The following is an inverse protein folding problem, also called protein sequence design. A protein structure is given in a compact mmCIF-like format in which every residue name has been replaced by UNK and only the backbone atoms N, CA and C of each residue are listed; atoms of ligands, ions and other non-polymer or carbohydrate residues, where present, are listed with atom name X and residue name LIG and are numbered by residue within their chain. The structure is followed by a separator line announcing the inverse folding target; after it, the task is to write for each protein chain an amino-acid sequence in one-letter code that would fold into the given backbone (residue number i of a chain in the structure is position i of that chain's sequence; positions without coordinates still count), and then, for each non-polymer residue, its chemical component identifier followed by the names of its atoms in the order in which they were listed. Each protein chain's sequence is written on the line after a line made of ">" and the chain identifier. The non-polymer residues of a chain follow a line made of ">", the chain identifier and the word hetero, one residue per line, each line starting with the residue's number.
data_IF_301123590455
#
_entry.id   IF_301123590455
#
_cell.length_a   1.000
_cell.length_b   1.000
_cell.length_c   1.000
_cell.angle_alpha   90.00
_cell.angle_beta   90.00
_cell.angle_gamma   90.00
#
_symmetry.space_group_name_H-M   'P 1'
#
loop_
_entity.id
_entity.type
_entity.pdbx_description
1 polymer ?
#
# COMPACT_ATOMS: atom_id res chain seq x y z
N UNK A 1 -21.02 -5.49 8.32
CA UNK A 1 -20.05 -5.63 7.90
C UNK A 1 -19.59 -5.33 6.29
N UNK A 2 -19.90 -4.01 5.99
CA UNK A 2 -19.91 -3.46 4.32
C UNK A 2 -18.60 -3.53 3.99
N UNK A 3 -18.40 -4.57 3.25
CA UNK A 3 -17.16 -4.21 2.30
C UNK A 3 -17.35 -3.62 0.82
N UNK A 4 -16.48 -2.21 0.79
CA UNK A 4 -16.29 -2.19 -0.50
C UNK A 4 -15.20 -1.77 -1.29
N UNK A 5 -15.59 -1.97 -2.82
CA UNK A 5 -14.41 -2.02 -3.51
C UNK A 5 -14.48 -1.00 -4.65
N UNK A 6 -12.96 -0.32 -4.79
CA UNK A 6 -12.92 0.63 -5.92
C UNK A 6 -11.79 0.22 -6.57
N UNK A 7 -12.15 -0.15 -7.91
CA UNK A 7 -11.22 -0.40 -9.30
C UNK A 7 -11.15 0.61 -9.70
N UNK A 8 -10.07 1.02 -10.63
CA UNK A 8 -9.61 2.33 -10.99
C UNK A 8 -8.41 1.70 -11.64
N UNK A 9 -7.75 2.30 -12.99
CA UNK A 9 -6.75 2.48 -13.49
C UNK A 9 -5.32 3.00 -12.46
N UNK A 10 -4.31 2.26 -13.00
CA UNK A 10 -3.18 3.27 -12.00
C UNK A 10 -3.35 4.34 -12.82
N UNK A 11 -2.86 5.25 -11.68
CA UNK A 11 -2.64 6.53 -12.37
C UNK A 11 -3.74 7.45 -12.19
N UNK A 12 -4.94 6.70 -12.18
CA UNK A 12 -6.37 7.46 -12.08
C UNK A 12 -6.85 8.23 -10.87
N UNK A 13 -5.80 8.88 -9.96
CA UNK A 13 -6.34 9.45 -8.83
C UNK A 13 -6.65 8.58 -7.26
N UNK A 14 -6.87 7.07 -7.30
CA UNK A 14 -7.26 6.20 -6.25
C UNK A 14 -6.65 7.13 -5.33
N UNK A 15 -5.68 7.33 -5.14
CA UNK A 15 -5.45 7.51 -3.67
C UNK A 15 -6.06 9.06 -2.92
N UNK A 16 -5.69 9.53 -4.62
CA UNK A 16 -6.37 11.21 -4.23
C UNK A 16 -8.05 11.11 -4.21
N UNK A 17 -8.68 10.45 -4.52
CA UNK A 17 -10.13 9.95 -4.37
C UNK A 17 -10.21 9.58 -2.96
N UNK A 18 -9.40 8.50 -1.97
CA UNK A 18 -9.33 7.99 -0.99
C UNK A 18 -9.28 9.14 -0.30
N UNK A 19 -8.13 10.21 -0.49
CA UNK A 19 -7.68 11.11 0.75
C UNK A 19 -9.04 12.02 1.50
N UNK A 20 -9.87 12.45 -0.25
CA UNK A 20 -10.29 13.15 -0.05
C UNK A 20 -11.54 12.90 0.25
N UNK A 21 -12.05 11.27 0.40
CA UNK A 21 -12.84 10.50 1.29
C UNK A 21 -12.75 10.61 2.64
N UNK A 22 -11.53 10.47 2.94
CA UNK A 22 -11.05 9.69 4.14
C UNK A 22 -10.98 11.42 5.03
N UNK A 23 -10.85 12.70 4.44
CA UNK A 23 -10.87 14.07 4.91
C UNK A 23 -12.59 14.30 5.24
N UNK A 24 -13.57 13.88 3.92
CA UNK A 24 -14.91 14.14 4.57
C UNK A 24 -15.14 13.23 5.62
N UNK A 25 -15.19 11.99 5.49
CA UNK A 25 -15.54 11.65 6.74
C UNK A 25 -14.98 11.99 8.20
N UNK A 26 -13.74 12.39 8.36
CA UNK A 26 -13.25 13.04 9.66
C UNK A 26 -13.86 14.41 9.82
N UNK A 27 -13.62 14.93 9.01
CA UNK A 27 -14.88 16.46 9.03
C UNK A 27 -16.23 16.09 9.42
N UNK A 28 -17.17 15.14 9.42
CA UNK A 28 -18.00 14.60 9.88
C UNK A 28 -17.99 13.82 11.30
N UNK A 29 -16.52 13.66 12.08
CA UNK A 29 -16.98 13.09 13.31
C UNK A 29 -16.24 11.78 13.42
N UNK A 30 -15.94 11.04 12.24
CA UNK A 30 -15.35 9.65 12.40
C UNK A 30 -14.41 9.62 12.08
N UNK A 31 -13.69 8.41 12.38
CA UNK A 31 -12.01 8.07 12.73
C UNK A 31 -11.95 7.36 11.74
N UNK A 32 -10.64 7.40 10.63
CA UNK A 32 -10.67 6.83 9.56
C UNK A 32 -8.96 6.08 10.03
N UNK A 33 -9.23 5.06 9.43
CA UNK A 33 -7.64 4.26 9.69
C UNK A 33 -7.64 4.06 8.00
N UNK A 34 -6.65 4.66 7.90
CA UNK A 34 -5.55 4.72 6.56
C UNK A 34 -4.80 4.15 6.52
N UNK A 35 -5.02 3.01 5.54
CA UNK A 35 -3.55 1.79 5.58
C UNK A 35 -2.80 2.02 4.28
N UNK A 36 -1.54 2.09 4.04
CA UNK A 36 -0.82 2.14 2.23
C UNK A 36 0.30 0.93 2.73
N UNK A 37 0.80 0.92 1.56
CA UNK A 37 1.71 -0.01 1.41
C UNK A 37 3.14 -0.08 1.83
N UNK A 38 3.48 1.61 1.80
CA UNK A 38 4.74 1.99 2.50
C UNK A 38 5.15 3.25 3.31
N UNK A 39 5.72 3.50 4.26
CA UNK A 39 5.90 4.72 5.06
C UNK A 39 5.70 6.20 4.02
N UNK A 40 6.70 5.96 3.00
CA UNK A 40 7.09 6.82 1.78
C UNK A 40 5.74 7.41 0.94
N UNK A 41 4.89 6.32 1.10
CA UNK A 41 3.87 6.74 0.73
C UNK A 41 2.85 7.32 1.28
N UNK A 42 2.57 6.90 2.48
CA UNK A 42 2.04 7.73 3.80
C UNK A 42 2.70 9.48 3.93
N UNK A 43 3.69 9.14 3.92
CA UNK A 43 4.19 10.98 3.93
C UNK A 43 4.12 11.65 2.57
N UNK A 44 4.22 11.28 1.33
CA UNK A 44 3.30 11.57 0.38
C UNK A 44 2.06 12.36 0.28
N UNK A 45 1.25 11.61 0.95
CA UNK A 45 -0.02 11.52 0.70
C UNK A 45 -0.87 12.38 1.61
N UNK A 46 0.31 12.58 3.17
CA UNK A 46 -0.34 13.44 4.16
C UNK A 46 -0.02 14.67 3.53
N UNK A 47 1.47 14.76 2.61
CA UNK A 47 1.93 16.17 2.26
C UNK A 47 1.36 16.67 0.57
N UNK A 48 0.48 16.12 0.67
CA UNK A 48 0.35 16.26 -1.26
C UNK A 48 -1.06 16.61 -1.19
N UNK A 49 -1.85 15.49 -0.48
CA UNK A 49 -3.58 15.40 -0.30
C UNK A 49 -4.14 15.79 0.86
N UNK A 50 -3.84 15.38 1.94
CA UNK A 50 -4.40 15.95 3.01
C UNK A 50 -3.90 17.17 3.42
N UNK A 51 -2.65 17.60 3.88
CA UNK A 51 -2.24 18.87 4.32
C UNK A 51 -3.19 20.29 3.61
N UNK A 52 -2.77 20.02 2.11
CA UNK A 52 -3.54 21.23 1.21
C UNK A 52 -4.73 21.31 1.33
N UNK A 53 -5.70 20.23 2.18
CA UNK A 53 -7.20 20.34 2.50
C UNK A 53 -7.30 21.17 3.88
N UNK A 54 -6.07 21.64 4.58
CA UNK A 54 -6.56 22.25 5.73
C UNK A 54 -7.33 21.53 6.73
N UNK A 55 -7.39 20.45 7.34
CA UNK A 55 -7.62 19.17 7.75
C UNK A 55 -7.91 20.26 9.40
N UNK A 56 -9.08 20.15 9.92
CA UNK A 56 -9.60 20.75 11.03
C UNK A 56 -9.70 20.06 12.05
N UNK A 57 -9.23 18.36 11.79
CA UNK A 57 -9.23 17.20 12.57
C UNK A 57 -7.99 16.52 12.55
N UNK A 58 -7.44 15.79 13.56
CA UNK A 58 -6.23 15.12 13.91
C UNK A 58 -5.84 14.44 12.91
N UNK A 59 -4.36 14.53 12.27
CA UNK A 59 -4.06 13.56 11.22
C UNK A 59 -2.40 13.42 11.71
N UNK A 60 -2.59 11.46 11.90
CA UNK A 60 -1.81 11.34 12.69
C UNK A 60 -1.11 10.02 11.47
N UNK A 61 0.53 9.90 11.65
CA UNK A 61 1.06 8.69 10.82
C UNK A 61 2.16 8.16 12.07
N UNK A 62 1.87 6.77 12.20
CA UNK A 62 2.27 5.83 12.85
C UNK A 62 2.88 4.83 11.86
N UNK A 63 4.14 4.67 11.50
CA UNK A 63 5.47 4.11 11.40
C UNK A 63 6.90 3.99 11.81
N UNK A 64 7.85 2.94 11.10
CA UNK A 64 8.98 2.94 11.38
C UNK A 64 10.23 4.16 12.08
N UNK A 65 9.75 5.12 10.75
CA UNK A 65 10.39 6.71 10.76
C UNK A 65 10.03 7.77 11.89
N UNK A 66 8.53 7.91 12.19
CA UNK A 66 7.63 8.40 12.88
C UNK A 66 7.61 8.29 14.26
N UNK A 67 7.82 7.11 14.67
CA UNK A 67 8.22 6.67 16.09
C UNK A 67 9.77 6.14 16.33
N UNK A 68 10.22 7.06 17.70
CA UNK A 68 11.78 6.82 18.06
C UNK A 68 12.42 6.24 19.47
N UNK A 69 10.88 6.23 19.84
CA UNK A 69 11.11 5.72 21.68
C UNK A 69 10.31 4.63 21.84
N UNK A 70 9.52 3.86 21.02
CA UNK A 70 9.24 2.20 21.44
C UNK A 70 8.33 1.57 19.92
N UNK A 71 8.37 0.68 19.92
CA UNK A 71 7.67 0.05 19.39
C UNK A 71 6.78 0.42 18.18
N UNK A 72 6.42 0.59 16.64
CA UNK A 72 5.37 0.95 16.24
C UNK A 72 3.74 0.19 16.48
N UNK A 73 3.80 -1.02 16.87
CA UNK A 73 2.58 -1.36 17.40
C UNK A 73 2.16 -1.26 19.07
N UNK A 74 3.88 -0.84 19.70
CA UNK A 74 3.21 -0.30 20.70
C UNK A 74 2.75 1.19 20.95
N UNK A 75 3.50 2.00 19.64
CA UNK A 75 2.47 3.44 19.80
C UNK A 75 0.99 3.01 19.08
N UNK A 76 0.51 1.95 18.06
CA UNK A 76 -0.72 2.16 18.03
C UNK A 76 -1.46 1.64 18.94
N UNK A 77 -1.15 0.38 19.90
CA UNK A 77 -1.58 0.28 20.93
C UNK A 77 -1.94 1.59 21.59
N UNK A 78 -0.98 2.09 22.09
CA UNK A 78 -1.18 2.82 23.04
C UNK A 78 -2.21 4.37 22.30
N UNK A 79 -2.29 4.61 20.67
CA UNK A 79 -2.98 5.41 19.85
C UNK A 79 -4.38 5.21 19.80
N UNK A 80 -4.73 3.82 19.82
CA UNK A 80 -5.84 3.43 19.57
C UNK A 80 -6.91 3.23 21.44
N UNK A 81 -6.02 3.19 22.46
CA UNK A 81 -6.38 3.39 23.59
C UNK A 81 -6.63 4.68 24.18
N UNK A 82 -6.08 5.68 23.99
CA UNK A 82 -6.00 7.11 23.68
C UNK A 82 -7.37 8.15 23.02
N UNK A 83 -7.58 6.99 21.82
CA UNK A 83 -8.57 8.02 20.86
C UNK A 83 -9.73 8.23 21.88
N UNK A 84 -10.40 9.36 22.04
CA UNK A 84 -11.35 9.36 22.14
C UNK A 84 -12.69 9.33 21.39
N UNK A 85 -14.25 9.22 21.74
CA UNK A 85 -15.28 9.02 21.24
C UNK A 85 -15.62 9.98 20.69
N UNK A 86 -15.99 10.32 19.27
CA UNK A 86 -16.86 11.77 18.62
C UNK A 86 -16.09 12.63 17.45
N UNK A 87 -14.47 12.45 18.32
CA UNK A 87 -13.87 12.96 17.63
C UNK A 87 -13.27 12.64 16.10
N UNK A 88 -13.31 13.70 14.57
CA UNK A 88 -12.50 13.00 13.42
C UNK A 88 -11.32 12.62 14.01
N UNK A 89 -10.78 11.65 13.30
CA UNK A 89 -8.80 11.93 12.77
C UNK A 89 -8.92 11.05 11.75
N UNK A 90 -7.96 10.98 10.84
CA UNK A 90 -7.18 10.38 9.81
C UNK A 90 -6.28 9.87 10.81
N UNK A 91 -6.04 8.40 11.01
CA UNK A 91 -4.63 7.63 11.37
C UNK A 91 -3.98 6.77 10.09
N UNK A 92 -2.94 6.85 9.64
CA UNK A 92 -1.83 6.32 8.84
C UNK A 92 -1.36 5.47 9.08
N UNK A 93 -1.05 4.05 8.85
CA UNK A 93 -0.33 3.01 9.65
C UNK A 93 -0.20 2.31 7.43
N UNK A 94 0.95 1.53 7.79
CA UNK A 94 1.23 0.79 6.69
C UNK A 94 0.62 -0.50 6.92
N UNK A 95 0.47 -1.09 5.72
CA UNK A 95 -0.17 -2.76 5.62
C UNK A 95 1.06 -3.61 6.43
N UNK A 96 1.56 -3.88 6.55
CA UNK A 96 2.82 -4.46 7.71
C UNK A 96 2.90 -4.20 8.71
N UNK A 97 2.09 -2.72 9.34
CA UNK A 97 1.44 -2.51 10.81
C UNK A 97 0.55 -3.00 10.92
N UNK A 98 -0.73 -3.31 9.91
CA UNK A 98 -2.11 -3.28 10.04
C UNK A 98 -2.02 -5.03 10.33
N UNK A 99 -1.39 -5.97 9.71
CA UNK A 99 -1.54 -7.77 9.73
C UNK A 99 -0.75 -7.89 11.05
N UNK A 100 0.51 -6.74 11.41
CA UNK A 100 0.82 -7.07 13.36
C UNK A 100 0.29 -6.87 14.48
N UNK A 101 -1.03 -5.92 13.87
CA UNK A 101 -1.89 -5.26 15.37
C UNK A 101 -2.96 -6.34 15.50
N UNK A 102 -2.44 -6.58 17.33
CA UNK A 102 -3.14 -7.37 17.98
C UNK A 102 -4.70 -7.46 18.36
N UNK A 103 -5.30 -6.08 17.96
CA UNK A 103 -6.54 -5.41 18.23
C UNK A 103 -6.68 -3.93 18.18
N UNK A 104 -7.75 -3.70 17.59
CA UNK A 104 -8.43 -2.50 17.83
C UNK A 104 -9.31 -1.78 18.71
N UNK A 105 -8.54 -0.84 19.24
CA UNK A 105 -9.89 -0.40 20.73
C UNK A 105 -11.18 0.31 19.94
N UNK A 106 -12.22 -0.32 19.94
CA UNK A 106 -13.32 0.63 19.57
C UNK A 106 -13.56 0.26 18.00
N UNK A 107 -13.13 -0.70 17.43
CA UNK A 107 -13.42 -1.02 15.98
C UNK A 107 -14.37 -0.60 15.25
N UNK A 108 -15.94 -0.28 15.94
CA UNK A 108 -16.62 0.29 15.28
C UNK A 108 -16.95 1.54 15.11
N UNK A 109 -15.88 2.30 15.77
CA UNK A 109 -16.04 3.92 16.08
C UNK A 109 -15.04 3.79 13.94
N UNK A 110 -14.55 3.05 14.25
CA UNK A 110 -12.94 3.22 12.90
C UNK A 110 -13.72 2.79 11.83
N UNK A 111 -13.38 3.77 10.43
CA UNK A 111 -13.70 3.34 9.25
C UNK A 111 -12.15 2.80 8.50
N UNK A 112 -11.80 1.69 7.89
CA UNK A 112 -10.71 1.10 7.50
C UNK A 112 -11.01 1.77 5.90
N UNK A 113 -9.93 2.31 5.63
CA UNK A 113 -9.96 2.68 4.07
C UNK A 113 -8.33 1.91 3.87
N UNK A 114 -7.90 0.79 2.42
CA UNK A 114 -7.04 0.24 1.95
C UNK A 114 -6.87 0.41 1.36
N UNK A 115 -5.76 1.17 0.75
CA UNK A 115 -5.38 1.60 -0.24
C UNK A 115 -3.97 0.96 -1.11
N UNK A 116 -4.02 0.40 -2.07
CA UNK A 116 -3.44 -0.93 -2.50
C UNK A 116 -4.39 -2.13 -2.24
N UNK A 117 -3.85 -3.22 -2.51
CA UNK A 117 -4.20 -4.98 -2.21
C UNK A 117 -3.34 -4.95 -1.56
N UNK A 118 -3.61 -5.29 -0.44
CA UNK A 118 -2.10 -5.47 0.41
C UNK A 118 -1.38 -6.79 -0.14
N UNK A 119 -0.24 -6.85 -0.19
CA UNK A 119 0.77 -7.68 -1.05
C UNK A 119 0.32 -9.19 -0.53
N UNK A 120 -0.88 -9.78 -0.86
CA UNK A 120 -0.69 -11.09 -0.38
C UNK A 120 0.33 -12.23 -1.44
N UNK A 121 1.05 -11.88 -2.09
CA UNK A 121 1.87 -12.56 -2.96
C UNK A 121 3.04 -12.67 -2.19
N UNK A 122 3.79 -13.78 -1.63
CA UNK A 122 5.19 -13.88 -0.95
C UNK A 122 5.85 -14.16 -2.05
N UNK A 123 6.71 -12.88 -2.63
CA UNK A 123 7.73 -12.41 -3.12
C UNK A 123 8.62 -13.63 -2.46
N UNK A 124 8.73 -14.46 -2.96
CA UNK A 124 9.80 -15.34 -2.55
C UNK A 124 10.96 -14.67 -3.69
N UNK A 125 12.24 -14.36 -3.11
CA UNK A 125 13.69 -14.18 -4.09
C UNK A 125 14.01 -15.31 -4.03
N UNK A 126 13.51 -16.22 -4.81
CA UNK A 126 14.10 -17.26 -5.14
C UNK A 126 15.62 -17.08 -5.98
N UNK A 127 16.85 -17.35 -5.18
CA UNK A 127 18.31 -17.15 -5.51
C UNK A 127 18.05 -19.28 -6.02
N UNK A 128 18.30 -18.58 -7.86
CA UNK A 128 18.59 -20.16 -8.04
C UNK A 128 19.93 -19.55 -9.20
N UNK A 129 20.97 -19.59 -8.35
CA UNK A 129 22.36 -19.41 -8.92
C UNK A 129 22.75 -20.46 -10.31
N UNK A 130 22.03 -22.19 -9.64
CA UNK A 130 22.05 -23.14 -10.67
C UNK A 130 21.37 -23.64 -11.32
N UNK A 131 20.20 -22.99 -11.36
CA UNK A 131 18.62 -23.28 -12.60
C UNK A 131 17.89 -22.17 -13.06
N UNK A 132 18.61 -20.80 -12.66
CA UNK A 132 18.08 -19.75 -13.52
C UNK A 132 18.23 -19.29 -14.69
N UNK A 133 18.99 -20.16 -15.30
CA UNK A 133 19.18 -20.50 -16.90
C UNK A 133 18.29 -21.16 -17.49
N UNK A 134 17.70 -22.14 -16.88
CA UNK A 134 16.67 -22.91 -17.59
C UNK A 134 15.35 -21.56 -17.87
N UNK A 135 15.06 -20.87 -17.15
CA UNK A 135 14.28 -19.85 -17.22
C UNK A 135 14.77 -18.53 -18.06
N UNK A 136 15.89 -17.93 -17.78
CA UNK A 136 16.46 -17.11 -18.16
C UNK A 136 16.84 -17.34 -20.28
N UNK A 137 17.14 -18.30 -20.24
CA UNK A 137 17.97 -18.34 -21.66
C UNK A 137 16.50 -18.86 -22.56
N UNK A 138 15.57 -18.20 -22.16
CA UNK A 138 14.50 -18.55 -23.38
C UNK A 138 13.93 -16.97 -22.95
N UNK A 139 14.59 -16.50 -22.53
CA UNK A 139 13.79 -14.91 -22.18
C UNK A 139 15.04 -13.73 -22.90
N UNK A 140 14.82 -13.14 -23.57
CA UNK A 140 15.63 -11.63 -24.14
C UNK A 140 15.25 -10.62 -23.85
N UNK A 141 15.96 -9.74 -23.38
CA UNK A 141 15.64 -8.23 -22.86
C UNK A 141 15.96 -7.46 -23.93
N UNK A 142 14.33 -6.79 -24.27
CA UNK A 142 14.13 -5.20 -25.30
C UNK A 142 14.66 -4.26 -24.78
N UNK A 143 15.51 -3.45 -25.07
CA UNK A 143 15.40 -1.75 -24.12
C UNK A 143 14.37 -1.24 -24.99
N UNK A 144 13.11 -0.74 -23.78
CA UNK A 144 12.05 -0.06 -23.84
C UNK A 144 12.33 1.62 -23.34
N UNK A 145 13.30 2.45 -23.84
CA UNK A 145 13.83 3.33 -23.73
C UNK A 145 14.64 3.75 -22.34
N UNK A 146 15.25 4.65 -22.30
CA UNK A 146 16.38 4.93 -20.74
C UNK A 146 16.28 4.40 -19.51
N UNK A 147 14.84 3.66 -18.96
CA UNK A 147 14.35 3.41 -18.16
C UNK A 147 14.08 2.30 -17.81
N UNK A 148 13.62 1.36 -18.69
CA UNK A 148 13.27 0.37 -18.59
C UNK A 148 13.30 -0.56 -19.90
N UNK A 149 13.83 -1.79 -19.77
CA UNK A 149 13.62 -3.17 -20.64
C UNK A 149 12.32 -3.98 -20.58
N UNK A 150 11.75 -4.39 -21.47
CA UNK A 150 11.07 -5.22 -22.00
C UNK A 150 11.97 -6.82 -21.62
N UNK A 151 10.95 -7.91 -21.03
CA UNK A 151 11.12 -9.35 -21.00
C UNK A 151 10.29 -9.92 -22.45
N UNK A 152 11.22 -10.32 -23.72
CA UNK A 152 10.45 -11.18 -24.87
C UNK A 152 10.81 -12.67 -24.70
N UNK A 153 9.71 -13.16 -24.93
CA UNK A 153 10.36 -15.16 -25.21
C UNK A 153 11.00 -14.79 -26.66
N UNK A 154 12.23 -15.67 -26.27
CA UNK A 154 12.96 -16.07 -27.79
C UNK A 154 11.98 -16.91 -28.33
N UNK A 155 12.06 -16.28 -29.65
CA UNK A 155 10.89 -17.27 -30.66
C UNK A 155 11.85 -18.91 -30.78
N UNK A 156 10.88 -19.31 -30.13
CA UNK A 156 11.33 -20.91 -30.48
C UNK A 156 11.96 -21.49 -32.42
N UNK A 157 12.69 -22.33 -32.10
CA UNK A 157 13.16 -22.13 -33.27
C UNK A 157 12.59 -23.37 -34.13
N UNK A 158 12.48 -22.43 -35.73
CA UNK A 158 11.61 -22.93 -36.43
C UNK A 158 11.70 -24.60 -36.88
N UNK A 159 10.86 -24.93 -36.36
CA UNK A 159 10.68 -26.24 -36.88
C UNK A 159 11.53 -26.78 -38.20
N UNK A 160 12.34 -27.55 -37.81
CA UNK A 160 13.14 -27.80 -39.22
C UNK A 160 12.38 -28.63 -40.89
N UNK A 161 12.20 -27.21 -41.72
CA UNK A 161 11.25 -27.99 -42.87
C UNK A 161 11.50 -29.23 -43.46
N UNK A 162 11.37 -30.35 -43.28
CA UNK A 162 10.78 -31.71 -44.67
C UNK A 162 12.67 -31.79 -45.27
N UNK A 163 13.24 -32.67 -44.60
CA UNK A 163 13.74 -33.42 -45.15
C UNK A 163 13.17 -34.43 -46.11
N UNK A 164 13.58 -33.90 -47.48
CA UNK A 164 13.31 -34.69 -48.83
C UNK A 164 13.50 -35.86 -49.03
#
# INVERSE_FOLDING_TARGET
>A
MDIYYFDALAGAGKTRALSRYADRLARYGHKVLFVQPTKLLIDKTIAHEVKPLDPAYAVTAIHGDAVQDQSVIAALVAHFKAAERGDGEILFITHAAFAKLPYIQNRADWILLMDEVPQVDVFEEFRLPDTHDLITDHLSLIPGGAAYGTLIMNKPPADDEEAA
#
